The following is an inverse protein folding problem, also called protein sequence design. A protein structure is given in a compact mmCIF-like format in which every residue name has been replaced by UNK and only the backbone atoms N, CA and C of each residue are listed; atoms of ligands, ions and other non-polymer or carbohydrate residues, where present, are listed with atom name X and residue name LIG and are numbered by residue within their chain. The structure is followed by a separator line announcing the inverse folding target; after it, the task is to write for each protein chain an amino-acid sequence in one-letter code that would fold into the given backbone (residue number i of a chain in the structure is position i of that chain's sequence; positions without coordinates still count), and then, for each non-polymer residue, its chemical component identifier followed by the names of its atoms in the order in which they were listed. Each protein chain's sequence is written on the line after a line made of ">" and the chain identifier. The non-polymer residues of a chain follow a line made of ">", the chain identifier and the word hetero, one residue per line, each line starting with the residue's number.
data_IF_690144528099
#
_entry.id   IF_690144528099
#
_cell.length_a   1.000
_cell.length_b   1.000
_cell.length_c   1.000
_cell.angle_alpha   90.00
_cell.angle_beta   90.00
_cell.angle_gamma   90.00
#
_symmetry.space_group_name_H-M   'P 1'
#
loop_
_entity.id
_entity.type
_entity.pdbx_description
1 polymer ?
#
# COMPACT_ATOMS: atom_id res chain seq x y z
N UNK A 1 3.15 -15.35 -6.07
CA UNK A 1 1.93 -14.33 -4.72
C UNK A 1 2.70 -14.14 -3.76
N UNK A 2 3.94 -15.15 -3.27
CA UNK A 2 4.51 -15.23 -2.27
C UNK A 2 5.56 -13.98 -2.63
N UNK A 3 6.17 -14.15 -3.54
CA UNK A 3 7.37 -13.17 -4.22
C UNK A 3 6.67 -12.42 -3.98
N UNK A 4 5.61 -11.95 -4.62
CA UNK A 4 4.82 -10.55 -4.88
C UNK A 4 4.25 -9.53 -3.51
N UNK A 5 4.04 -10.36 -1.97
CA UNK A 5 4.17 -10.54 -0.79
C UNK A 5 5.55 -9.93 -0.51
N UNK A 6 6.31 -10.74 -0.51
CA UNK A 6 7.83 -10.26 0.07
C UNK A 6 7.95 -8.80 -0.65
N UNK A 7 8.10 -8.72 -1.76
CA UNK A 7 8.73 -7.26 -2.79
C UNK A 7 7.85 -6.21 -2.47
N UNK A 8 6.78 -6.28 -2.19
CA UNK A 8 5.78 -5.43 -1.62
C UNK A 8 5.87 -4.95 -0.04
N UNK A 9 6.25 -5.84 0.86
CA UNK A 9 6.16 -6.17 2.47
C UNK A 9 7.51 -5.27 2.26
N UNK A 10 8.72 -5.40 1.62
CA UNK A 10 10.31 -4.79 1.42
C UNK A 10 9.46 -3.45 0.93
N UNK A 11 9.14 -3.01 -0.17
CA UNK A 11 9.07 -1.97 -0.81
C UNK A 11 8.13 -0.65 0.60
N UNK A 12 7.10 -1.37 1.38
CA UNK A 12 6.51 -0.77 2.02
C UNK A 12 7.09 -0.30 3.31
N UNK A 13 8.01 -1.18 3.52
CA UNK A 13 9.14 -0.71 4.81
C UNK A 13 9.91 0.09 4.09
N UNK A 14 10.22 0.16 3.04
CA UNK A 14 11.30 1.44 2.68
C UNK A 14 11.08 2.61 2.25
N UNK A 15 9.54 2.57 1.70
CA UNK A 15 8.96 3.56 1.53
C UNK A 15 8.66 4.26 3.09
N UNK A 16 8.25 3.60 4.03
CA UNK A 16 8.02 4.21 5.46
C UNK A 16 9.29 4.88 6.07
N UNK A 17 10.30 3.83 5.89
CA UNK A 17 11.66 4.22 6.35
C UNK A 17 12.41 5.77 5.71
N UNK A 18 11.87 5.83 4.63
CA UNK A 18 12.21 7.36 3.77
C UNK A 18 11.14 8.33 4.10
N UNK A 19 9.94 8.08 4.36
CA UNK A 19 9.28 9.10 5.93
C UNK A 19 9.80 9.62 7.07
N UNK A 20 9.95 8.47 7.49
CA UNK A 20 10.82 8.66 8.63
C UNK A 20 12.21 9.52 9.05
N UNK A 21 13.05 8.86 8.06
CA UNK A 21 14.19 9.52 7.50
C UNK A 21 13.89 11.23 7.34
N UNK A 22 13.35 11.52 6.01
CA UNK A 22 12.82 12.56 5.83
C UNK A 22 12.24 13.33 6.83
N UNK A 23 11.38 13.24 8.02
CA UNK A 23 11.03 13.55 8.89
C UNK A 23 12.40 14.23 10.08
N UNK A 24 13.31 12.94 9.96
CA UNK A 24 14.03 13.01 11.63
C UNK A 24 15.19 14.33 10.69
N UNK A 25 15.45 14.05 9.64
CA UNK A 25 16.34 15.15 8.81
C UNK A 25 16.15 16.28 8.69
N UNK A 26 14.68 16.67 8.67
CA UNK A 26 13.89 18.26 8.61
C UNK A 26 14.36 18.50 6.86
N UNK A 27 14.28 17.26 5.71
CA UNK A 27 14.53 17.49 4.36
C UNK A 27 13.72 18.44 3.91
N UNK A 28 14.31 19.39 3.23
CA UNK A 28 13.08 20.51 2.97
C UNK A 28 13.55 20.14 0.95
N UNK A 29 12.56 20.48 0.36
CA UNK A 29 12.64 20.43 -1.27
C UNK A 29 13.81 21.55 -1.45
N UNK A 30 13.87 21.23 -2.66
CA UNK A 30 15.35 22.23 -3.24
C UNK A 30 14.83 23.39 -4.11
N UNK A 31 13.48 24.13 -3.52
CA UNK A 31 12.72 24.38 -4.51
C UNK A 31 13.03 25.68 -4.02
N UNK A 32 12.06 26.47 -4.77
CA UNK A 32 12.13 28.01 -4.27
C UNK A 32 11.67 28.56 -3.48
N UNK A 33 10.26 27.84 -2.62
CA UNK A 33 10.10 27.95 -1.53
C UNK A 33 10.47 26.31 -0.80
N UNK A 34 11.22 26.07 0.52
CA UNK A 34 11.48 24.79 0.75
C UNK A 34 10.15 24.43 1.75
N UNK A 35 9.49 23.05 1.47
CA UNK A 35 8.61 22.58 1.93
C UNK A 35 9.09 21.25 2.70
N UNK A 36 8.63 20.79 3.59
CA UNK A 36 9.36 19.49 4.41
C UNK A 36 8.78 18.39 3.04
N UNK A 37 9.65 17.69 2.47
CA UNK A 37 9.74 16.76 1.98
C UNK A 37 9.11 15.37 2.08
N UNK A 38 8.86 15.18 3.58
CA UNK A 38 7.85 14.23 4.09
C UNK A 38 6.57 14.25 3.77
N UNK A 39 5.93 15.29 3.97
CA UNK A 39 4.60 16.14 3.70
C UNK A 39 3.73 15.34 2.13
N UNK A 40 4.57 15.36 0.85
CA UNK A 40 4.30 15.15 -0.78
C UNK A 40 4.54 13.44 -0.16
N UNK A 41 5.14 12.65 0.77
CA UNK A 41 6.07 11.14 0.28
C UNK A 41 5.27 10.59 1.29
N UNK A 42 4.04 11.19 2.24
CA UNK A 42 3.16 10.03 2.67
C UNK A 42 2.30 9.38 2.24
N UNK A 43 1.82 10.27 1.06
CA UNK A 43 0.36 9.00 0.21
C UNK A 43 1.23 8.33 -0.34
N UNK A 44 2.54 8.08 -0.84
CA UNK A 44 3.33 6.76 -1.56
C UNK A 44 3.32 5.76 -0.41
N UNK A 45 3.97 6.02 0.72
CA UNK A 45 4.06 4.91 2.15
C UNK A 45 2.73 4.40 2.26
N UNK A 46 1.78 5.34 2.37
CA UNK A 46 0.59 4.79 2.64
C UNK A 46 -0.42 4.16 1.50
N UNK A 47 0.02 4.20 0.35
CA UNK A 47 -0.34 3.87 -0.58
C UNK A 47 0.22 2.21 -0.93
N UNK A 48 1.65 2.19 -0.74
CA UNK A 48 2.44 0.89 -0.30
C UNK A 48 1.88 0.18 0.52
N UNK A 49 1.45 0.55 1.59
CA UNK A 49 0.65 -0.64 2.80
C UNK A 49 -0.68 -0.74 2.42
N UNK A 50 -1.14 -0.25 1.97
CA UNK A 50 -2.52 -0.54 1.43
C UNK A 50 -2.47 -1.41 0.53
N UNK A 51 -1.33 -1.18 -0.52
CA UNK A 51 -0.96 -2.45 -1.83
C UNK A 51 -0.24 -3.36 -0.92
N UNK A 52 0.38 -3.47 -0.05
CA UNK A 52 0.71 -5.13 0.84
C UNK A 52 -0.07 -5.55 1.29
N UNK A 53 -1.27 -5.17 2.27
CA UNK A 53 -2.63 -5.60 2.19
C UNK A 53 -3.73 -6.34 1.51
N UNK A 54 -3.32 -5.70 0.44
CA UNK A 54 -4.58 -6.16 -0.92
C UNK A 54 -3.24 -7.39 -1.39
N UNK A 55 -2.18 -7.66 -1.63
CA UNK A 55 -1.59 -8.54 -2.03
C UNK A 55 -1.79 -10.06 -0.67
N UNK A 56 -1.71 -9.64 0.21
CA UNK A 56 -1.90 -10.19 1.91
C UNK A 56 -3.15 -11.18 2.13
N UNK A 57 -4.31 -10.69 1.13
CA UNK A 57 -5.67 -10.43 1.54
C UNK A 57 -5.21 -11.62 0.46
N UNK A 58 -5.34 -11.02 -0.50
CA UNK A 58 -5.69 -12.48 -2.18
C UNK A 58 -4.63 -13.67 -1.75
N UNK A 59 -3.40 -13.64 -1.23
CA UNK A 59 -2.48 -15.09 -0.67
C UNK A 59 -3.76 -15.58 0.16
N UNK A 60 -4.04 -14.58 1.22
CA UNK A 60 -4.94 -15.79 2.18
C UNK A 60 -6.03 -16.46 1.47
N UNK A 61 -6.78 -15.67 0.60
CA UNK A 61 -7.59 -16.19 0.19
C UNK A 61 -7.69 -17.31 -1.04
N UNK A 62 -5.99 -17.51 -1.89
CA UNK A 62 -5.96 -18.13 -2.06
C UNK A 62 -5.54 -19.39 -1.28
N UNK A 63 -5.16 -19.54 -0.25
CA UNK A 63 -4.14 -20.44 0.59
C UNK A 63 -5.71 -21.22 1.57
N UNK A 64 -6.75 -19.90 1.43
CA UNK A 64 -7.93 -20.99 2.33
C UNK A 64 -8.80 -21.76 0.71
N UNK A 65 -8.52 -21.52 -0.58
CA UNK A 65 -9.25 -22.22 -1.49
C UNK A 65 -10.59 -21.40 -1.36
N UNK A 66 -10.64 -20.31 -1.02
CA UNK A 66 -11.71 -19.54 -1.00
C UNK A 66 -11.78 -18.54 -2.54
N UNK A 67 -12.25 -17.81 -3.08
CA UNK A 67 -12.31 -16.57 -3.93
C UNK A 67 -12.16 -15.95 -3.01
N UNK A 68 -11.14 -14.89 -3.90
CA UNK A 68 -10.63 -13.31 -3.58
C UNK A 68 -11.89 -12.57 -2.54
N UNK A 69 -11.75 -11.51 -1.54
CA UNK A 69 -13.29 -11.23 -1.30
C UNK A 69 -13.52 -10.08 -2.17
N UNK A 70 -12.60 -9.38 -3.03
CA UNK A 70 -12.92 -8.48 -3.95
C UNK A 70 -14.26 -9.42 -4.67
N UNK A 71 -13.83 -10.62 -5.05
CA UNK A 71 -15.30 -11.42 -6.46
C UNK A 71 -16.65 -11.21 -5.86
N UNK A 72 -16.07 -11.71 -4.22
CA UNK A 72 -17.33 -11.87 -3.30
C UNK A 72 -18.45 -10.47 -3.47
N UNK A 73 -17.81 -9.53 -3.26
CA UNK A 73 -18.16 -8.15 -2.97
C UNK A 73 -18.95 -7.60 -4.57
N UNK A 74 -18.07 -8.29 -5.79
CA UNK A 74 -18.77 -7.93 -7.07
C UNK A 74 -19.87 -9.05 -7.52
N UNK A 75 -19.65 -10.60 -6.84
CA UNK A 75 -21.35 -11.27 -7.05
C UNK A 75 -22.28 -10.50 -5.76
N UNK A 76 -22.18 -9.79 -4.78
CA UNK A 76 -23.17 -9.52 -3.98
C UNK A 76 -23.84 -7.91 -4.58
N UNK A 77 -22.80 -7.28 -5.54
CA UNK A 77 -23.52 -6.10 -6.61
C UNK A 77 -24.63 -6.75 -7.10
N UNK A 78 -23.86 -7.61 -8.20
CA UNK A 78 -25.01 -8.26 -9.44
C UNK A 78 -26.24 -8.33 -8.83
N UNK A 79 -25.81 -9.00 -7.71
CA UNK A 79 -27.40 -9.85 -7.22
C UNK A 79 -28.54 -9.04 -6.77
N UNK A 80 -27.69 -7.62 -6.21
CA UNK A 80 -28.81 -6.39 -5.65
C UNK A 80 -29.50 -5.67 -7.13
N UNK A 81 -28.27 -5.76 -8.66
CA UNK A 81 -29.31 -5.22 -9.50
C UNK A 81 -30.28 -5.94 -10.11
N UNK A 82 -30.80 -7.46 -9.59
CA UNK A 82 -31.30 -8.14 -10.48
C UNK A 82 -33.10 -7.88 -9.87
#
# INVERSE_FOLDING_TARGET
>A
MFVALVMSSYMAYYCAYMVWESYVFEEVSYGYIPVPIWIPQLPVAIGMFALNLAVLDALIAKLRGKTPGYIKHEDDLNLEEI
#
